data_IF_586220911174
#
_entry.id   IF_586220911174
#
_cell.length_a   1.000
_cell.length_b   1.000
_cell.length_c   1.000
_cell.angle_alpha   90.00
_cell.angle_beta   90.00
_cell.angle_gamma   90.00
#
_symmetry.space_group_name_H-M   'P 1'
#
loop_
_entity.id
_entity.type
_entity.pdbx_description
1 polymer ?
#
# COMPACT_ATOMS: atom_id res chain seq x y z
N UNK A 1 13.87 -34.42 1.02
CA UNK A 1 13.91 -33.39 0.18
C UNK A 1 12.33 -33.26 0.32
N UNK A 2 12.85 -31.98 0.79
CA UNK A 2 11.38 -31.23 1.34
C UNK A 2 10.65 -29.89 0.80
N UNK A 3 9.86 -30.43 -0.44
CA UNK A 3 9.47 -29.66 -1.38
C UNK A 3 8.19 -28.62 -0.48
N UNK A 4 8.97 -27.45 -0.48
CA UNK A 4 8.48 -26.06 0.09
C UNK A 4 7.93 -25.51 -1.25
N UNK A 5 6.47 -25.65 -1.28
CA UNK A 5 5.19 -25.67 -1.95
C UNK A 5 4.81 -23.73 -2.09
N UNK A 6 6.00 -23.12 -2.15
CA UNK A 6 5.91 -21.55 -1.90
C UNK A 6 4.48 -21.32 -2.38
N UNK A 7 3.26 -21.59 -2.47
CA UNK A 7 2.34 -20.76 -2.52
C UNK A 7 2.41 -19.44 -1.51
N UNK A 8 2.91 -18.71 -2.38
CA UNK A 8 3.14 -17.24 -1.55
C UNK A 8 1.75 -16.26 -1.16
N UNK A 9 1.25 -15.90 -0.37
CA UNK A 9 0.05 -15.03 -0.36
C UNK A 9 0.08 -13.48 -1.18
N UNK A 10 -0.62 -13.39 -2.96
CA UNK A 10 -0.44 -12.41 -3.17
C UNK A 10 -1.54 -11.59 -3.23
N UNK A 11 -2.00 -10.83 -2.42
CA UNK A 11 -2.66 -9.62 -2.63
C UNK A 11 -2.54 -8.67 -3.52
N UNK A 12 -3.86 -8.32 -4.35
CA UNK A 12 -3.64 -7.17 -5.38
C UNK A 12 -4.90 -6.18 -4.89
N UNK A 13 -4.18 -5.12 -5.25
CA UNK A 13 -4.85 -4.07 -4.76
C UNK A 13 -5.41 -3.39 -5.64
N UNK A 14 -6.97 -3.29 -5.30
CA UNK A 14 -7.75 -2.39 -6.14
C UNK A 14 -7.57 -0.87 -5.89
N UNK A 15 -6.76 -0.31 -7.06
CA UNK A 15 -6.31 1.18 -7.08
C UNK A 15 -7.50 1.83 -7.82
N UNK A 16 -8.37 2.30 -7.03
CA UNK A 16 -9.31 3.61 -8.10
C UNK A 16 -8.35 4.37 -7.77
N UNK A 17 -7.89 4.93 -9.09
CA UNK A 17 -7.66 6.16 -9.33
C UNK A 17 -8.44 7.38 -9.92
N UNK A 18 -8.45 8.04 -8.82
CA UNK A 18 -9.62 9.17 -9.13
C UNK A 18 -8.18 10.80 -9.71
N UNK A 19 -7.79 10.29 -11.30
CA UNK A 19 -7.26 11.28 -11.59
C UNK A 19 -8.14 12.97 -11.42
N UNK A 20 -7.44 13.70 -10.46
CA UNK A 20 -7.51 14.85 -10.21
C UNK A 20 -6.39 15.79 -10.91
N UNK A 21 -6.96 16.67 -12.08
CA UNK A 21 -5.99 16.92 -12.52
C UNK A 21 -6.05 18.73 -12.11
N UNK A 22 -4.38 19.11 -11.27
CA UNK A 22 -4.71 20.61 -11.15
C UNK A 22 -3.48 20.92 -11.77
N UNK A 23 -4.19 21.82 -12.93
CA UNK A 23 -2.69 23.06 -13.70
C UNK A 23 -2.30 23.87 -12.82
N UNK A 24 -1.11 23.93 -12.57
CA UNK A 24 -0.19 25.10 -11.72
C UNK A 24 -0.02 26.14 -13.29
N UNK A 25 -0.74 27.04 -13.47
CA UNK A 25 -0.39 28.27 -13.66
C UNK A 25 0.78 29.05 -13.72
N UNK A 26 1.88 29.19 -13.90
CA UNK A 26 2.92 30.16 -13.54
C UNK A 26 2.33 31.51 -13.46
N UNK A 27 1.39 31.90 -13.34
CA UNK A 27 1.14 33.20 -12.79
C UNK A 27 1.50 33.77 -11.77
N UNK A 28 2.30 35.21 -11.61
CA UNK A 28 2.71 35.13 -10.29
C UNK A 28 1.89 35.73 -9.51
N UNK A 29 0.83 35.08 -8.78
CA UNK A 29 -0.38 35.87 -8.02
C UNK A 29 -0.91 34.74 -7.12
N UNK A 30 -0.60 33.36 -7.22
CA UNK A 30 -1.10 32.37 -6.35
C UNK A 30 0.24 31.76 -4.77
N UNK A 31 -0.13 32.26 -3.61
CA UNK A 31 0.60 31.70 -2.46
C UNK A 31 -0.85 30.51 -2.33
N UNK A 32 -0.55 29.44 -3.90
CA UNK A 32 -1.18 28.11 -3.41
C UNK A 32 -1.52 27.60 -2.21
N UNK A 33 -2.63 27.62 -1.51
CA UNK A 33 -2.45 26.62 -0.49
C UNK A 33 -3.00 25.00 -1.27
N UNK A 34 -1.55 24.79 -1.19
CA UNK A 34 -1.73 23.20 -1.66
C UNK A 34 -2.42 22.36 -0.76
N UNK A 35 -3.46 22.15 -1.13
CA UNK A 35 -4.90 21.62 -0.50
C UNK A 35 -4.38 19.94 -0.90
N UNK A 36 -3.54 19.11 -0.27
CA UNK A 36 -3.03 17.74 -0.42
C UNK A 36 -4.27 17.07 -0.40
N UNK A 37 -5.64 17.89 -1.41
CA UNK A 37 -6.97 17.10 -1.48
C UNK A 37 -6.28 15.41 -2.45
N UNK A 38 -5.64 14.34 -1.75
CA UNK A 38 -5.36 13.36 -2.04
C UNK A 38 -6.09 12.56 -0.69
N UNK A 39 -7.57 12.10 -0.93
CA UNK A 39 -7.82 11.10 0.09
C UNK A 39 -6.99 9.84 -0.46
N UNK A 40 -6.25 9.65 0.92
CA UNK A 40 -5.61 8.60 1.39
C UNK A 40 -6.55 7.62 1.15
N UNK A 41 -5.59 6.45 0.12
CA UNK A 41 -6.64 5.33 -0.09
C UNK A 41 -5.28 3.97 0.71
N UNK A 42 -6.53 3.22 1.92
CA UNK A 42 -5.95 2.10 2.68
C UNK A 42 -5.61 1.04 0.86
N UNK A 43 -4.30 0.60 0.91
CA UNK A 43 -4.00 -0.27 0.07
C UNK A 43 -3.36 -1.70 0.43
N UNK A 44 -2.73 -1.76 1.59
CA UNK A 44 -2.66 -2.87 2.38
C UNK A 44 -3.27 -2.78 3.72
N UNK A 45 -3.86 -3.82 4.23
CA UNK A 45 -4.05 -4.23 5.96
C UNK A 45 -5.75 -3.57 5.94
N UNK A 46 -6.03 -2.48 7.01
CA UNK A 46 -7.14 -1.62 6.81
C UNK A 46 -8.22 -3.10 7.73
N UNK A 47 -8.21 -3.88 7.96
CA UNK A 47 -9.44 -4.59 9.07
C UNK A 47 -9.23 -4.97 10.34
N UNK A 48 -8.02 -4.22 10.76
CA UNK A 48 -8.00 -4.23 12.58
C UNK A 48 -6.80 -4.87 12.53
N UNK A 49 -6.02 -5.61 13.46
CA UNK A 49 -5.15 -6.38 13.89
C UNK A 49 -5.86 -8.07 14.05
N UNK A 50 -5.03 -8.93 13.38
CA UNK A 50 -5.49 -10.27 13.24
C UNK A 50 -4.43 -11.41 11.80
N UNK A 51 -4.58 -12.02 12.11
CA UNK A 51 -3.90 -13.27 11.28
C UNK A 51 -4.41 -13.65 9.60
N UNK A 52 -5.49 -12.63 9.14
CA UNK A 52 -5.88 -12.67 7.76
C UNK A 52 -5.43 -11.75 7.07
N UNK A 53 -5.28 -12.13 5.47
CA UNK A 53 -4.67 -11.49 4.56
C UNK A 53 -4.35 -9.93 4.67
N UNK A 54 -5.90 -9.18 4.89
CA UNK A 54 -5.97 -8.22 5.27
C UNK A 54 -5.80 -7.82 6.32
N UNK A 55 -5.47 -8.17 7.36
CA UNK A 55 -5.16 -7.68 8.97
C UNK A 55 -3.51 -7.75 8.82
N UNK A 56 -3.29 -7.11 9.93
CA UNK A 56 -1.62 -7.02 10.86
C UNK A 56 -1.67 -7.56 12.15
N UNK A 57 -0.96 -8.16 12.44
CA UNK A 57 -0.27 -8.21 14.24
C UNK A 57 0.77 -7.64 14.35
N UNK A 58 1.31 -6.60 14.60
CA UNK A 58 2.45 -5.82 15.50
C UNK A 58 3.35 -5.90 13.97
N UNK A 59 2.65 -5.11 13.09
CA UNK A 59 3.66 -4.83 11.62
C UNK A 59 5.18 -4.08 12.05
N UNK A 60 5.85 -4.21 11.46
CA UNK A 60 7.35 -3.54 12.26
C UNK A 60 7.94 -3.15 10.95
N UNK A 61 8.00 -3.25 9.56
CA UNK A 61 8.81 -2.27 8.32
C UNK A 61 7.73 -2.71 7.23
N UNK A 62 7.57 -1.91 6.60
CA UNK A 62 7.40 -1.31 5.32
C UNK A 62 8.64 -1.25 4.14
N UNK A 63 8.25 -1.70 2.90
CA UNK A 63 9.24 -1.67 1.83
C UNK A 63 8.50 -1.26 0.26
N UNK A 64 8.72 -0.68 0.02
CA UNK A 64 7.42 -0.73 -1.81
C UNK A 64 9.05 -0.80 -2.65
N UNK A 65 8.74 -1.73 -3.84
CA UNK A 65 9.43 -1.89 -5.08
C UNK A 65 9.60 -0.50 -5.94
N UNK A 66 9.92 -1.30 -6.98
CA UNK A 66 9.78 -0.23 -8.04
C UNK A 66 8.70 -0.90 -9.04
N UNK A 67 7.86 -1.75 -8.60
CA UNK A 67 7.04 -2.20 -9.45
C UNK A 67 5.78 -2.23 -8.35
N UNK A 68 5.81 -1.06 -7.85
CA UNK A 68 4.93 -0.74 -6.88
C UNK A 68 4.19 -1.80 -5.82
N UNK A 69 5.00 -2.89 -5.68
CA UNK A 69 4.72 -3.85 -4.65
C UNK A 69 5.08 -3.67 -3.46
N UNK A 70 4.16 -3.85 -2.35
CA UNK A 70 4.43 -3.38 -0.79
C UNK A 70 4.47 -4.74 -0.56
N UNK A 71 5.47 -4.46 0.37
CA UNK A 71 6.52 -5.41 1.29
C UNK A 71 6.01 -5.35 2.73
N UNK A 72 5.20 -5.63 3.27
CA UNK A 72 5.19 -5.76 5.06
C UNK A 72 5.69 -6.90 5.84
N UNK A 73 6.72 -6.47 7.13
CA UNK A 73 7.27 -7.56 7.87
C UNK A 73 5.68 -7.83 9.14
N UNK A 74 5.13 -8.65 9.08
CA UNK A 74 4.25 -8.93 9.66
C UNK A 74 4.73 -10.12 10.56
N UNK A 75 5.19 -9.05 12.33
CA UNK A 75 6.22 -9.66 13.22
C UNK A 75 5.46 -11.10 13.83
N UNK A 76 4.37 -10.35 14.19
CA UNK A 76 3.66 -11.41 15.55
C UNK A 76 2.86 -12.55 14.70
N UNK A 77 2.77 -12.25 13.25
CA UNK A 77 2.46 -13.74 12.34
C UNK A 77 3.26 -14.16 12.09
N UNK A 78 4.66 -13.96 12.18
CA UNK A 78 5.86 -14.45 11.65
C UNK A 78 6.32 -14.73 10.27
N UNK A 79 5.55 -13.45 9.10
CA UNK A 79 5.16 -13.68 8.11
C UNK A 79 5.51 -12.29 7.41
N UNK A 80 6.04 -12.25 5.92
CA UNK A 80 6.17 -11.49 5.14
C UNK A 80 5.02 -11.33 4.35
N UNK A 81 4.03 -10.46 4.28
CA UNK A 81 2.81 -10.18 2.95
C UNK A 81 3.52 -9.18 2.13
N UNK A 82 2.85 -9.46 0.82
CA UNK A 82 3.30 -8.77 0.03
C UNK A 82 2.06 -8.46 -0.78
N UNK A 83 1.70 -7.19 -1.72
CA UNK A 83 0.62 -6.60 -1.99
C UNK A 83 0.80 -6.22 -3.70
N UNK A 84 1.13 -6.81 -4.44
CA UNK A 84 1.34 -5.95 -5.94
C UNK A 84 0.29 -4.82 -6.32
N UNK A 85 0.65 -4.42 -6.95
CA UNK A 85 -0.40 -3.39 -7.68
C UNK A 85 -1.25 -4.02 -8.78
N UNK A 86 -2.22 -3.38 -9.17
CA UNK A 86 -3.30 -4.86 -9.54
C UNK A 86 -4.29 -4.09 -11.13
#
# INVERSE_FOLDING_TARGET
>A
MTTISSTEPIMTIPITTTTVSSSVTHDKGICATATWAQNGQTVAGGNGSGSELNQFDRPFGLFVDENQTIYVADRSNERIMKWKRG
#
